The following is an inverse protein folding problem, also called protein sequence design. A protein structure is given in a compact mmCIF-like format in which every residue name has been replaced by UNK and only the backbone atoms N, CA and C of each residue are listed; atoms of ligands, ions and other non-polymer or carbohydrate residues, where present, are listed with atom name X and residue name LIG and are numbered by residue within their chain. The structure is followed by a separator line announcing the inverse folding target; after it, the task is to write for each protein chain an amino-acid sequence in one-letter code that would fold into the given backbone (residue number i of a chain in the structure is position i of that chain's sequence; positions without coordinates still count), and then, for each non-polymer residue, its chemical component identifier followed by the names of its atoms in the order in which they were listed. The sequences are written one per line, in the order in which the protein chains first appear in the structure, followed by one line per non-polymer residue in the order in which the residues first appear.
data_IF_313976679735
#
_entry.id   IF_313976679735
#
_cell.length_a   1.000
_cell.length_b   1.000
_cell.length_c   1.000
_cell.angle_alpha   90.00
_cell.angle_beta   90.00
_cell.angle_gamma   90.00
#
_symmetry.space_group_name_H-M   'P 1'
#
loop_
_entity.id
_entity.type
_entity.pdbx_description
1 polymer ?
#
# COMPACT_ATOMS: atom_id res chain seq x y z
N UNK A 1 -22.68 36.15 -1.12
CA UNK A 1 -23.65 34.62 -1.09
C UNK A 1 -22.25 34.08 -0.77
N UNK A 2 -22.19 33.94 0.55
CA UNK A 2 -21.15 32.85 0.82
C UNK A 2 -21.08 31.31 0.29
N UNK A 3 -20.51 31.38 -0.69
CA UNK A 3 -20.04 29.68 -0.48
C UNK A 3 -19.95 29.24 0.61
N UNK A 4 -21.02 28.65 1.53
CA UNK A 4 -20.05 27.53 1.92
C UNK A 4 -19.49 26.37 2.47
N UNK A 5 -18.54 26.62 3.52
CA UNK A 5 -17.19 25.69 3.42
C UNK A 5 -17.85 24.22 3.24
N UNK A 6 -16.94 24.03 2.29
CA UNK A 6 -17.61 22.48 2.36
C UNK A 6 -16.73 21.84 2.96
N UNK A 7 -17.30 21.30 3.94
CA UNK A 7 -16.66 20.60 5.29
C UNK A 7 -15.63 19.23 5.26
N UNK A 8 -14.58 19.22 5.01
CA UNK A 8 -13.65 17.88 4.47
C UNK A 8 -14.20 16.83 5.33
N UNK A 9 -14.39 15.51 5.14
CA UNK A 9 -14.55 14.25 5.68
C UNK A 9 -13.20 13.40 5.16
N UNK A 10 -12.87 13.02 6.07
CA UNK A 10 -11.76 11.69 6.30
C UNK A 10 -12.53 10.43 6.27
N UNK A 11 -12.42 9.22 6.14
CA UNK A 11 -13.17 7.84 6.14
C UNK A 11 -12.30 7.15 5.92
N UNK A 12 -12.22 6.48 7.05
CA UNK A 12 -10.87 4.97 7.38
C UNK A 12 -11.86 3.98 7.91
N UNK A 13 -11.66 2.78 7.10
CA UNK A 13 -12.31 1.32 7.69
C UNK A 13 -11.66 0.43 9.03
N UNK A 14 -10.42 0.14 9.12
CA UNK A 14 -10.32 -0.79 9.80
C UNK A 14 -9.57 -0.03 11.56
N UNK A 15 -9.18 -1.10 12.15
CA UNK A 15 -8.80 -0.58 13.37
C UNK A 15 -7.49 0.56 13.21
N UNK A 16 -7.00 0.36 12.55
CA UNK A 16 -5.18 1.01 11.80
C UNK A 16 -6.03 2.00 11.46
N UNK A 17 -6.91 2.34 10.83
CA UNK A 17 -7.65 3.85 10.45
C UNK A 17 -7.47 4.66 11.03
N UNK A 18 -7.87 5.00 12.42
CA UNK A 18 -7.11 6.38 13.00
C UNK A 18 -6.09 6.69 12.97
N UNK A 19 -4.75 6.44 12.79
CA UNK A 19 -3.53 7.09 12.05
C UNK A 19 -3.68 7.44 11.18
N UNK A 20 -4.58 6.79 10.11
CA UNK A 20 -4.17 7.18 8.72
C UNK A 20 -5.70 8.68 8.70
N UNK A 21 -6.46 8.71 9.41
CA UNK A 21 -6.99 9.61 9.65
C UNK A 21 -6.71 11.10 9.98
N UNK A 22 -6.15 10.53 10.82
CA UNK A 22 -5.05 11.46 11.64
C UNK A 22 -4.16 12.55 10.95
N UNK A 23 -3.06 11.57 10.25
CA UNK A 23 -2.06 12.24 9.09
C UNK A 23 -3.06 12.84 7.77
N UNK A 24 -3.86 12.19 7.44
CA UNK A 24 -4.76 12.46 5.84
C UNK A 24 -5.69 14.18 6.42
N UNK A 25 -6.04 14.19 7.87
CA UNK A 25 -6.53 15.18 8.90
C UNK A 25 -5.51 16.18 8.87
N UNK A 26 -4.71 16.27 8.93
CA UNK A 26 -2.86 16.38 9.32
C UNK A 26 -2.94 17.41 7.87
N UNK A 27 -2.74 16.58 7.01
CA UNK A 27 -2.25 16.86 5.54
C UNK A 27 -3.80 17.73 4.91
N UNK A 28 -4.61 17.71 5.07
CA UNK A 28 -5.82 19.02 4.67
C UNK A 28 -5.60 20.15 5.32
N UNK A 29 -4.98 20.25 6.87
CA UNK A 29 -4.88 21.56 7.40
C UNK A 29 -3.94 22.15 6.89
N UNK A 30 -2.40 21.59 6.11
CA UNK A 30 -1.50 22.07 6.05
C UNK A 30 -1.61 22.45 4.75
N UNK A 31 -2.92 22.73 4.03
CA UNK A 31 -3.62 23.08 2.63
C UNK A 31 -3.55 21.81 1.62
N UNK A 32 -2.87 21.28 1.66
CA UNK A 32 -2.70 19.81 0.98
C UNK A 32 -4.09 19.14 0.28
N UNK A 33 -4.11 18.42 -1.61
CA UNK A 33 -5.59 18.30 -1.64
C UNK A 33 -6.06 16.90 -0.89
N UNK A 34 -7.11 16.85 -1.24
CA UNK A 34 -7.85 14.81 -1.07
C UNK A 34 -7.06 13.64 -1.49
N UNK A 35 -6.54 13.86 -2.50
CA UNK A 35 -5.55 13.28 -3.18
C UNK A 35 -4.61 13.31 -1.90
N UNK A 36 -3.71 14.02 -1.93
CA UNK A 36 -2.39 14.07 -1.12
C UNK A 36 -2.89 13.47 0.13
N UNK A 37 -4.29 13.74 1.21
CA UNK A 37 -4.49 13.64 2.16
C UNK A 37 -4.73 11.49 2.07
N UNK A 38 -5.71 11.35 1.05
CA UNK A 38 -5.56 9.71 1.70
C UNK A 38 -4.40 9.01 1.18
N UNK A 39 -3.58 9.43 0.26
CA UNK A 39 -1.99 9.09 -0.21
C UNK A 39 -1.04 8.84 1.54
N UNK A 40 -1.23 10.25 2.29
CA UNK A 40 -0.42 10.29 3.50
C UNK A 40 -1.27 9.28 4.56
N UNK A 41 -2.44 9.11 3.89
CA UNK A 41 -3.31 8.29 5.32
C UNK A 41 -2.92 7.07 5.00
N UNK A 42 -2.62 6.31 3.61
CA UNK A 42 -2.43 4.88 3.15
C UNK A 42 -0.87 4.69 3.80
N UNK A 43 -0.06 5.66 3.20
CA UNK A 43 1.31 5.52 3.60
C UNK A 43 1.43 5.32 4.94
N UNK A 44 0.90 6.05 5.66
CA UNK A 44 1.18 5.43 7.26
C UNK A 44 1.07 4.00 7.73
N UNK A 45 -0.21 3.28 6.96
CA UNK A 45 -0.48 2.15 7.12
C UNK A 45 0.39 0.81 6.72
N UNK A 46 1.39 1.42 5.66
CA UNK A 46 1.87 0.65 4.68
C UNK A 46 3.26 0.91 5.37
N UNK A 47 3.28 1.62 6.48
CA UNK A 47 4.67 1.78 6.94
C UNK A 47 4.80 1.30 8.63
N UNK A 48 3.68 0.82 8.91
CA UNK A 48 3.36 0.47 10.22
C UNK A 48 3.73 -1.10 10.14
N UNK A 49 5.04 -1.65 11.04
CA UNK A 49 5.57 -3.22 11.05
C UNK A 49 4.19 -3.86 11.37
N UNK A 50 3.22 -3.06 12.53
CA UNK A 50 2.64 -3.60 13.58
C UNK A 50 1.21 -4.09 13.03
N UNK A 51 1.11 -3.32 11.59
CA UNK A 51 0.44 -4.21 10.02
C UNK A 51 0.25 -5.24 9.67
N UNK A 52 -0.09 -6.48 9.42
CA UNK A 52 -0.50 -7.47 8.99
C UNK A 52 -0.78 -8.01 7.81
N UNK A 53 -1.47 -6.70 7.44
CA UNK A 53 -2.67 -7.04 5.88
C UNK A 53 -1.85 -6.06 4.84
N UNK A 54 -0.58 -5.22 5.42
CA UNK A 54 0.13 -4.31 3.70
C UNK A 54 1.49 -4.01 4.30
N UNK A 55 2.46 -3.38 3.46
CA UNK A 55 3.25 -2.87 3.50
C UNK A 55 4.29 -3.54 3.98
N UNK A 56 5.18 -2.80 4.75
CA UNK A 56 6.27 -3.36 6.22
C UNK A 56 5.95 -4.21 7.24
N UNK A 57 6.32 -5.41 7.23
CA UNK A 57 5.90 -6.34 7.79
C UNK A 57 4.62 -7.36 7.75
N UNK A 58 4.13 -7.06 6.49
CA UNK A 58 3.30 -7.68 5.95
C UNK A 58 3.54 -9.01 5.79
N UNK A 59 2.38 -10.48 6.18
CA UNK A 59 2.42 -11.54 5.59
C UNK A 59 2.83 -11.95 4.71
N UNK A 60 4.10 -12.66 4.56
CA UNK A 60 4.86 -12.94 2.62
C UNK A 60 3.91 -14.29 2.10
N UNK A 61 3.58 -14.03 1.04
CA UNK A 61 2.90 -15.51 0.19
C UNK A 61 3.83 -16.33 0.43
N UNK A 62 3.43 -17.62 -0.39
CA UNK A 62 4.17 -18.61 -0.35
C UNK A 62 5.77 -18.89 -0.57
N UNK A 63 6.23 -17.92 -1.28
CA UNK A 63 7.65 -17.84 -1.98
C UNK A 63 8.50 -17.15 -0.51
N UNK A 64 7.55 -16.73 0.58
CA UNK A 64 8.44 -15.86 1.28
C UNK A 64 8.24 -14.24 0.99
N UNK A 65 7.55 -13.76 0.22
CA UNK A 65 7.99 -12.34 -0.90
C UNK A 65 6.48 -11.85 -0.39
N UNK A 66 6.37 -10.67 0.24
CA UNK A 66 5.70 -9.69 0.60
C UNK A 66 5.24 -8.89 -0.81
N UNK A 67 4.00 -8.95 -1.07
CA UNK A 67 3.26 -8.66 -2.17
C UNK A 67 2.17 -7.54 -1.46
N UNK A 68 1.98 -6.24 -2.38
CA UNK A 68 1.31 -5.48 -1.87
C UNK A 68 0.49 -4.97 -3.10
N UNK A 69 -0.54 -4.64 -3.02
CA UNK A 69 -1.87 -4.25 -3.65
C UNK A 69 -2.25 -2.62 -3.26
N UNK A 70 -2.15 -1.74 -4.40
CA UNK A 70 -2.77 0.04 -4.12
C UNK A 70 -3.33 0.37 -5.25
N UNK A 71 -4.27 1.66 -4.89
CA UNK A 71 -5.05 2.14 -5.92
C UNK A 71 -5.86 2.85 -5.07
N UNK A 72 -5.79 4.22 -6.16
CA UNK A 72 -5.88 5.45 -6.07
C UNK A 72 -6.56 5.92 -6.81
N UNK A 73 -7.95 6.94 -6.90
CA UNK A 73 -8.97 7.57 -7.65
C UNK A 73 -8.98 9.09 -7.10
N UNK A 74 -8.82 10.07 -8.02
CA UNK A 74 -8.94 11.30 -8.40
C UNK A 74 -10.72 12.05 -9.09
N UNK A 75 -11.75 11.78 -7.95
CA UNK A 75 -12.87 12.31 -8.55
C UNK A 75 -12.99 13.37 -9.17
N UNK A 76 -12.53 14.31 -9.04
CA UNK A 76 -12.71 15.72 -10.33
C UNK A 76 -12.21 14.98 -11.06
N UNK A 77 -11.10 14.84 -11.83
CA UNK A 77 -10.38 13.93 -12.89
C UNK A 77 -10.90 12.87 -13.73
N UNK A 78 -11.88 11.68 -12.99
CA UNK A 78 -11.94 10.43 -12.95
C UNK A 78 -11.00 9.88 -13.47
N UNK A 79 -10.07 9.89 -12.42
CA UNK A 79 -8.54 9.29 -13.11
C UNK A 79 -8.40 8.05 -11.69
N UNK A 80 -7.43 7.21 -12.15
CA UNK A 80 -7.45 6.39 -10.97
C UNK A 80 -5.82 5.90 -11.73
N UNK A 81 -5.32 5.28 -10.66
CA UNK A 81 -4.05 4.29 -10.70
C UNK A 81 -4.00 3.60 -9.46
N UNK A 82 -3.57 2.71 -9.95
CA UNK A 82 -3.40 1.03 -9.52
C UNK A 82 -1.62 0.38 -9.51
N UNK A 83 -1.60 -0.52 -8.61
CA UNK A 83 -0.23 -1.30 -8.69
C UNK A 83 -0.77 -2.71 -7.86
N UNK A 84 -0.33 -3.91 -8.34
CA UNK A 84 -0.61 -5.34 -7.75
C UNK A 84 -0.28 -5.73 -7.41
N UNK A 85 0.68 -7.02 -6.78
CA UNK A 85 1.90 -7.76 -6.66
C UNK A 85 2.86 -6.88 -6.98
N UNK A 86 2.76 -5.80 -5.92
CA UNK A 86 4.14 -4.69 -5.89
C UNK A 86 4.83 -5.53 -4.73
N UNK A 87 6.45 -5.84 -5.73
CA UNK A 87 7.09 -6.13 -4.41
C UNK A 87 8.56 -5.00 -4.46
N UNK A 88 8.99 -5.01 -2.86
CA UNK A 88 10.15 -4.84 -3.01
C UNK A 88 9.96 -2.71 -2.36
N UNK A 89 8.51 -2.17 -2.76
CA UNK A 89 8.15 -0.94 -2.22
C UNK A 89 7.41 -0.19 -1.08
N UNK A 90 8.28 0.49 -0.03
CA UNK A 90 7.39 0.65 1.10
C UNK A 90 5.90 1.24 0.46
N UNK A 91 5.89 2.03 -0.32
CA UNK A 91 4.49 2.92 -0.47
C UNK A 91 3.82 2.46 -1.81
N UNK A 92 3.20 1.40 -2.04
CA UNK A 92 2.80 0.91 -3.44
C UNK A 92 1.51 1.97 -3.64
N UNK A 93 0.89 3.24 -2.56
CA UNK A 93 -0.02 3.97 -2.81
C UNK A 93 0.52 5.03 -3.25
N UNK A 94 1.68 5.60 -3.59
CA UNK A 94 2.31 6.67 -4.26
C UNK A 94 2.60 5.97 -5.21
N UNK A 95 2.93 4.71 -5.25
CA UNK A 95 3.18 4.19 -7.17
C UNK A 95 2.25 4.42 -7.52
N UNK A 96 0.39 3.76 -6.81
CA UNK A 96 -0.49 3.90 -7.48
C UNK A 96 -0.55 5.12 -8.07
N UNK A 97 -0.52 6.12 -7.72
CA UNK A 97 -0.40 7.62 -7.92
C UNK A 97 0.12 8.13 -9.24
N UNK A 98 1.71 7.40 -8.95
CA UNK A 98 2.57 7.76 -9.93
C UNK A 98 1.85 7.27 -11.59
N UNK A 99 1.10 5.92 -11.18
CA UNK A 99 1.04 5.24 -12.31
C UNK A 99 -0.34 6.15 -12.66
N UNK A 100 -1.16 6.88 -12.05
CA UNK A 100 -1.93 7.69 -12.58
C UNK A 100 -1.70 9.00 -13.49
N UNK A 101 -0.79 9.76 -12.50
CA UNK A 101 -0.29 10.89 -12.99
C UNK A 101 0.87 10.85 -14.31
N UNK A 102 1.33 10.01 -14.63
CA UNK A 102 2.12 9.99 -15.61
C UNK A 102 2.03 8.93 -16.53
N UNK A 103 1.34 7.68 -16.61
CA UNK A 103 0.82 6.65 -17.46
C UNK A 103 -0.25 6.95 -18.18
N UNK A 104 -0.02 5.75 -19.29
CA UNK A 104 -1.61 5.86 -20.11
C UNK A 104 -2.01 5.03 -18.98
N UNK A 105 -2.00 3.92 -17.93
CA UNK A 105 -2.23 2.76 -17.89
C UNK A 105 -3.11 3.20 -16.39
N UNK A 106 -4.06 2.49 -15.94
CA UNK A 106 -5.15 2.90 -15.21
C UNK A 106 -4.15 1.73 -14.07
N UNK A 107 -3.66 0.73 -14.26
CA UNK A 107 -2.67 -0.84 -13.32
C UNK A 107 -1.74 -1.06 -13.97
N UNK A 108 -0.77 -1.34 -13.25
CA UNK A 108 0.85 -1.90 -13.37
C UNK A 108 0.73 -3.37 -12.35
N UNK A 109 1.25 -3.94 -12.47
CA UNK A 109 1.31 -5.26 -11.64
C UNK A 109 2.58 -5.86 -11.81
N UNK A 110 3.18 -7.05 -10.88
CA UNK A 110 4.06 -7.74 -10.55
C UNK A 110 5.72 -7.24 -11.58
N UNK A 111 6.47 -7.58 -11.69
CA UNK A 111 7.71 -7.04 -12.16
C UNK A 111 7.77 -5.79 -13.09
N UNK A 112 6.69 -5.41 -13.76
CA UNK A 112 6.39 -4.08 -14.42
C UNK A 112 6.43 -3.12 -13.79
N UNK A 113 5.35 -3.45 -12.67
CA UNK A 113 5.01 -2.29 -11.81
C UNK A 113 6.47 -1.82 -11.03
N UNK A 114 6.91 -3.09 -10.38
CA UNK A 114 8.66 -2.80 -9.58
C UNK A 114 9.28 -1.80 -10.78
N UNK A 115 9.58 -2.57 -11.81
CA UNK A 115 10.38 -1.56 -12.84
C UNK A 115 9.99 -0.47 -13.33
N UNK A 116 8.58 0.13 -13.31
CA UNK A 116 7.55 1.45 -12.91
C UNK A 116 8.99 1.97 -12.38
N UNK A 117 8.06 1.87 -10.79
CA UNK A 117 8.42 2.41 -9.38
C UNK A 117 9.81 2.65 -9.56
N UNK A 118 10.78 1.81 -9.58
CA UNK A 118 12.32 2.41 -9.62
C UNK A 118 12.77 3.44 -10.38
N UNK A 119 12.23 3.19 -12.16
CA UNK A 119 11.75 4.37 -13.16
C UNK A 119 11.62 5.73 -12.40
N UNK A 120 10.49 5.51 -11.37
CA UNK A 120 10.00 7.16 -10.83
C UNK A 120 10.87 7.00 -9.92
N UNK A 121 11.92 6.43 -9.75
CA UNK A 121 12.86 7.20 -8.44
C UNK A 121 12.22 6.26 -7.16
N UNK A 122 11.30 5.43 -6.85
CA UNK A 122 11.05 4.62 -5.60
C UNK A 122 12.28 3.84 -5.43
N UNK A 123 12.65 3.68 -3.82
CA UNK A 123 13.87 3.02 -3.91
C UNK A 123 13.43 1.32 -3.00
N UNK A 124 14.13 0.51 -3.80
CA UNK A 124 13.85 -1.10 -3.10
C UNK A 124 14.18 -1.13 -1.55
N UNK A 125 13.56 -1.40 -0.85
CA UNK A 125 13.27 -2.36 0.18
C UNK A 125 13.11 -3.45 0.60
N UNK A 126 13.47 -4.15 1.48
CA UNK A 126 13.15 -5.25 1.93
C UNK A 126 12.07 -5.11 2.53
N UNK A 127 10.60 -5.48 2.77
CA UNK A 127 9.38 -5.31 3.63
C UNK A 127 9.26 -6.83 4.46
N UNK A 128 9.74 -7.48 4.26
CA UNK A 128 9.86 -8.65 5.53
C UNK A 128 10.54 -8.20 6.60
N UNK A 129 9.64 -8.21 7.95
CA UNK A 129 10.47 -8.05 9.50
C UNK A 129 11.11 -9.48 9.71
N UNK A 130 11.97 -9.45 10.79
CA UNK A 130 12.42 -10.79 11.42
C UNK A 130 11.38 -11.85 11.91
N UNK A 131 10.39 -11.05 12.14
CA UNK A 131 9.29 -11.63 13.05
C UNK A 131 8.56 -12.28 11.77
N UNK A 132 8.32 -11.59 10.99
CA UNK A 132 7.32 -12.68 9.64
C UNK A 132 8.15 -13.25 9.07
N UNK A 133 9.27 -13.05 8.51
CA UNK A 133 10.48 -14.19 8.00
C UNK A 133 10.37 -15.52 8.78
N UNK A 134 10.14 -15.37 10.14
CA UNK A 134 10.56 -16.59 11.08
C UNK A 134 9.55 -17.17 11.43
N UNK A 135 8.09 -15.85 11.45
CA UNK A 135 6.79 -16.91 10.70
C UNK A 135 6.43 -18.02 9.78
N UNK A 136 6.74 -16.82 8.69
CA UNK A 136 6.46 -17.83 7.26
C UNK A 136 8.22 -19.02 7.37
N UNK A 137 8.72 -18.98 8.08
CA UNK A 137 10.06 -20.35 7.99
C UNK A 137 9.28 -21.40 8.80
N UNK A 138 8.74 -20.96 10.06
CA UNK A 138 7.72 -22.28 10.63
C UNK A 138 6.36 -22.52 9.98
N UNK A 139 5.81 -21.60 9.23
CA UNK A 139 4.57 -21.82 8.19
C UNK A 139 5.03 -22.76 6.93
N UNK A 140 6.21 -22.71 6.79
CA UNK A 140 6.79 -23.39 5.59
C UNK A 140 7.49 -25.24 5.62
N UNK A 141 7.69 -25.24 7.38
CA UNK A 141 7.97 -26.01 7.68
C UNK A 141 6.93 -27.14 7.89
N UNK A 142 6.07 -26.47 8.66
CA UNK A 142 4.75 -27.33 9.38
C UNK A 142 3.86 -27.70 7.68
N UNK A 143 3.93 -27.14 6.64
CA UNK A 143 3.22 -27.28 5.73
C UNK A 143 4.02 -28.43 5.05
N UNK A 144 5.33 -28.71 4.96
CA UNK A 144 6.00 -29.58 4.30
C UNK A 144 5.62 -30.35 4.77
N UNK A 145 5.50 -30.96 5.78
CA UNK A 145 5.58 -32.25 6.37
C UNK A 145 3.55 -32.67 6.60
N UNK A 146 2.83 -32.26 5.76
CA UNK A 146 1.85 -32.30 5.76
C UNK A 146 1.66 -32.93 4.33
N UNK A 147 2.70 -32.71 3.33
CA UNK A 147 2.76 -33.47 2.24
C UNK A 147 2.93 -34.76 1.79
N UNK A 148 3.52 -34.90 3.03
CA UNK A 148 4.03 -36.35 3.09
C UNK A 148 3.20 -37.51 3.34
N UNK A 149 2.14 -37.12 3.89
CA UNK A 149 1.22 -38.09 4.66
C UNK A 149 -0.26 -38.42 3.37
N UNK A 150 0.06 -37.97 2.01
CA UNK A 150 -0.87 -38.54 1.31
C UNK A 150 -0.96 -39.22 -0.11
N UNK A 151 0.01 -40.28 0.19
CA UNK A 151 0.00 -41.85 -0.75
C UNK A 151 -0.70 -42.21 -0.22
#
# INVERSE_FOLDING_TARGET
MEIGSSKEVVVATWEFGAACVDAAVHTLKQGGTALDAVESGAAVAEADPGNRSVGFGGTPNRDGVVQVDAAIMWGPGRQAGSVAALEGILHPISVARRVMEVSPHVMLAGEGAARFALEQGFEEVDLLTEETRKQWEVWRETRAGEGENHD
#
